data_IF_909363451640
#
_entry.id   IF_909363451640
#
_cell.length_a   1.000
_cell.length_b   1.000
_cell.length_c   1.000
_cell.angle_alpha   90.00
_cell.angle_beta   90.00
_cell.angle_gamma   90.00
#
_symmetry.space_group_name_H-M   'P 1'
#
loop_
_entity.id
_entity.type
_entity.pdbx_description
1 polymer ?
#
# COMPACT_ATOMS: atom_id res chain seq x y z
N UNK A 1 17.20 -31.51 10.24
CA UNK A 1 16.00 -30.25 9.65
C UNK A 1 15.37 -30.13 10.67
N UNK A 2 15.25 -28.77 11.07
CA UNK A 2 14.49 -28.30 11.98
C UNK A 2 13.06 -27.63 11.23
N UNK A 3 11.87 -27.96 11.82
CA UNK A 3 10.65 -27.34 11.25
C UNK A 3 10.14 -26.35 10.40
N UNK A 4 10.07 -25.82 9.45
CA UNK A 4 9.70 -24.90 8.74
C UNK A 4 8.64 -24.21 10.04
N UNK A 5 8.61 -23.19 10.46
CA UNK A 5 8.18 -22.56 11.79
C UNK A 5 6.67 -22.18 11.02
N UNK A 6 5.30 -22.22 10.97
CA UNK A 6 4.12 -22.39 10.52
C UNK A 6 3.55 -20.59 10.88
N UNK A 7 4.53 -19.46 10.85
CA UNK A 7 3.83 -18.10 10.91
C UNK A 7 2.40 -17.94 10.42
N UNK A 8 1.36 -18.32 11.55
CA UNK A 8 -0.10 -17.86 12.16
C UNK A 8 0.12 -16.67 11.15
N UNK A 9 -0.49 -16.04 10.30
CA UNK A 9 -0.16 -14.99 9.87
C UNK A 9 -1.51 -14.21 10.73
N UNK A 10 -1.07 -13.62 11.72
CA UNK A 10 -2.14 -11.94 12.44
C UNK A 10 -2.95 -11.90 11.14
N UNK A 11 -4.31 -11.44 11.82
CA UNK A 11 -5.30 -10.99 11.52
C UNK A 11 -4.27 -9.35 10.75
N UNK A 12 -4.91 -8.58 9.56
CA UNK A 12 -4.60 -7.37 9.13
C UNK A 12 -4.46 -6.56 10.48
N UNK A 13 -3.03 -5.60 10.61
CA UNK A 13 -3.19 -4.65 11.56
C UNK A 13 -4.40 -3.61 10.81
N UNK A 14 -5.07 -3.32 12.17
CA UNK A 14 -6.06 -2.13 11.79
C UNK A 14 -5.28 -1.19 11.41
N UNK A 15 -5.52 -0.34 10.23
CA UNK A 15 -5.20 0.93 9.36
C UNK A 15 -5.14 2.03 10.50
N UNK A 16 -3.79 1.78 10.69
CA UNK A 16 -3.42 3.25 11.50
C UNK A 16 -3.13 4.32 10.35
N UNK A 17 -4.06 5.19 9.86
CA UNK A 17 -3.95 6.45 9.43
C UNK A 17 -2.97 7.30 9.71
N UNK A 18 -2.82 7.10 10.67
CA UNK A 18 -1.89 8.09 11.39
C UNK A 18 -0.21 8.09 10.80
N UNK A 19 -0.44 6.90 10.14
CA UNK A 19 1.45 6.28 9.39
C UNK A 19 1.32 6.65 8.09
N UNK A 20 0.05 6.71 7.50
CA UNK A 20 -0.15 7.27 5.78
C UNK A 20 0.15 8.58 5.80
N UNK A 21 1.57 8.52 5.30
CA UNK A 21 1.74 10.01 5.04
C UNK A 21 1.79 10.23 3.43
N UNK A 22 1.62 11.55 3.35
CA UNK A 22 1.53 12.04 1.99
C UNK A 22 2.47 13.03 1.55
N UNK A 23 3.74 12.36 1.28
CA UNK A 23 5.09 12.69 0.85
C UNK A 23 5.28 13.71 -0.35
N UNK A 24 4.44 13.28 -1.46
CA UNK A 24 4.37 13.70 -2.56
C UNK A 24 3.76 15.15 -2.51
N UNK A 25 3.58 15.30 -1.36
CA UNK A 25 2.72 16.66 -1.51
C UNK A 25 3.36 17.70 -1.30
N UNK A 26 3.90 17.51 -0.23
CA UNK A 26 5.26 18.35 0.70
C UNK A 26 6.89 18.30 -0.30
N UNK A 27 7.01 17.26 -0.79
CA UNK A 27 8.44 16.90 -1.79
C UNK A 27 8.26 17.21 -3.13
N UNK A 28 8.57 17.81 -3.80
CA UNK A 28 8.64 17.96 -5.49
C UNK A 28 9.50 17.28 -6.17
N UNK A 29 10.99 16.94 -5.59
CA UNK A 29 11.81 16.04 -5.84
C UNK A 29 11.62 14.70 -6.07
N UNK A 30 10.47 14.60 -4.98
CA UNK A 30 10.05 12.97 -4.95
C UNK A 30 8.81 13.05 -6.17
N UNK A 31 8.08 13.53 -6.16
CA UNK A 31 6.77 13.92 -6.90
C UNK A 31 7.49 13.99 -8.49
N UNK A 32 8.54 14.79 -8.69
CA UNK A 32 9.32 14.30 -10.37
C UNK A 32 10.08 13.17 -10.62
N UNK A 33 10.55 12.19 -9.30
CA UNK A 33 11.72 11.17 -9.22
C UNK A 33 10.91 10.21 -10.11
N UNK A 34 10.03 9.61 -10.11
CA UNK A 34 9.03 8.86 -10.88
C UNK A 34 9.39 8.67 -12.18
N UNK A 35 9.63 7.49 -13.03
CA UNK A 35 10.27 7.33 -13.82
C UNK A 35 10.33 6.04 -14.50
N UNK A 36 9.06 6.26 -15.79
CA UNK A 36 8.59 4.63 -16.32
C UNK A 36 9.37 4.40 -17.20
N UNK A 37 9.74 2.75 -16.91
CA UNK A 37 10.96 2.24 -17.47
C UNK A 37 9.63 1.49 -18.34
N UNK A 38 10.83 0.89 -19.84
CA UNK A 38 10.57 0.57 -21.15
C UNK A 38 9.78 -0.83 -20.49
N UNK A 39 8.46 -1.03 -20.97
CA UNK A 39 7.37 -2.59 -20.53
C UNK A 39 7.61 -2.35 -19.47
N UNK A 40 7.32 -1.19 -18.51
CA UNK A 40 6.55 -1.39 -17.06
C UNK A 40 5.35 -1.65 -16.95
N UNK A 41 4.74 -2.83 -16.24
CA UNK A 41 3.75 -3.37 -16.18
C UNK A 41 3.43 -3.70 -14.48
N UNK A 42 2.47 -3.77 -13.92
CA UNK A 42 1.74 -3.24 -12.64
C UNK A 42 0.98 -2.43 -12.10
N UNK A 43 1.33 -2.40 -11.24
CA UNK A 43 0.62 -1.29 -9.65
C UNK A 43 1.85 -1.34 -8.79
N UNK A 44 1.61 -0.28 -8.18
CA UNK A 44 2.36 -0.05 -6.92
C UNK A 44 3.13 0.21 -7.28
N UNK A 45 4.09 0.82 -8.13
CA UNK A 45 5.46 0.61 -8.23
C UNK A 45 6.46 2.17 -7.76
N UNK A 46 5.79 2.94 -7.06
CA UNK A 46 6.20 4.51 -6.94
C UNK A 46 6.31 4.38 -5.03
N UNK A 47 7.71 4.79 -4.90
CA UNK A 47 7.60 4.90 -3.14
C UNK A 47 7.63 6.34 -2.95
N UNK A 48 6.88 6.10 -1.73
CA UNK A 48 7.12 5.53 -0.60
C UNK A 48 5.81 4.27 -0.54
N UNK A 49 4.80 5.14 -1.75
CA UNK A 49 3.05 4.92 -1.86
C UNK A 49 3.29 2.77 -1.94
N UNK A 50 4.45 2.25 -2.49
CA UNK A 50 4.63 1.27 -2.60
C UNK A 50 4.27 0.43 -0.78
N UNK A 51 5.63 0.56 -0.24
CA UNK A 51 5.93 0.27 1.07
C UNK A 51 4.79 0.59 2.14
N UNK A 52 3.68 1.74 1.68
CA UNK A 52 2.90 1.90 2.25
C UNK A 52 1.62 0.78 1.97
N UNK A 53 1.16 1.13 1.11
CA UNK A 53 0.09 -0.11 0.47
C UNK A 53 -0.06 -1.66 0.19
N UNK A 54 1.36 -2.35 0.19
CA UNK A 54 1.86 -3.49 0.04
C UNK A 54 1.37 -4.67 1.02
N UNK A 55 1.17 -3.96 2.52
CA UNK A 55 0.99 -4.86 3.53
C UNK A 55 -0.53 -5.12 3.73
N UNK A 56 -1.63 -4.41 2.96
CA UNK A 56 -2.82 -4.10 2.71
C UNK A 56 -3.42 -5.07 1.50
N UNK A 57 -2.36 -5.09 0.75
CA UNK A 57 -2.40 -5.52 -0.61
C UNK A 57 -2.82 -7.61 -0.97
N UNK A 58 -3.90 -7.40 -0.06
CA UNK A 58 -4.04 -9.35 0.18
C UNK A 58 -4.80 -9.74 -0.35
N UNK A 59 -4.59 -10.91 -1.59
CA UNK A 59 -6.12 -10.96 -2.65
C UNK A 59 -6.10 -12.95 -2.70
N UNK A 60 -5.70 -13.69 -1.43
CA UNK A 60 -5.39 -14.36 -1.64
C UNK A 60 -6.88 -15.29 -1.71
N UNK A 61 -7.76 -14.98 -1.06
CA UNK A 61 -8.79 -15.78 -0.60
C UNK A 61 -10.32 -14.76 -0.90
N UNK A 62 -11.71 -14.83 -0.75
CA UNK A 62 -12.76 -14.18 -1.61
C UNK A 62 -12.77 -13.60 0.10
N UNK A 63 -12.97 -13.74 1.04
CA UNK A 63 -12.74 -12.88 2.65
C UNK A 63 -11.79 -11.88 2.75
N UNK A 64 -10.06 -12.56 2.30
CA UNK A 64 -9.16 -11.60 2.61
C UNK A 64 -9.22 -10.44 1.37
N UNK A 65 -9.28 -10.74 0.36
CA UNK A 65 -10.04 -9.63 -1.07
C UNK A 65 -11.07 -8.72 -0.43
N UNK A 66 -12.01 -9.07 0.19
CA UNK A 66 -12.99 -8.02 0.54
C UNK A 66 -12.69 -7.10 0.87
N UNK A 67 -11.77 -7.36 2.61
CA UNK A 67 -10.83 -6.82 3.92
C UNK A 67 -9.93 -5.67 2.97
N UNK A 68 -9.06 -6.67 2.12
CA UNK A 68 -8.04 -5.62 1.42
C UNK A 68 -9.09 -4.70 0.93
N UNK A 69 -9.56 -4.59 -0.14
CA UNK A 69 -10.04 -4.36 -0.68
C UNK A 69 -10.71 -2.80 0.12
N UNK A 70 -11.36 -3.16 1.29
CA UNK A 70 -12.11 -2.08 1.79
C UNK A 70 -11.21 -0.91 2.57
N UNK A 71 -9.95 -1.57 2.91
CA UNK A 71 -8.66 -0.97 3.76
C UNK A 71 -8.08 -0.18 2.50
N UNK A 72 -7.89 -0.81 0.90
CA UNK A 72 -7.27 0.23 0.30
C UNK A 72 -8.12 1.29 -0.06
N UNK A 73 -9.22 1.17 -0.54
CA UNK A 73 -10.33 1.98 -0.67
C UNK A 73 -10.30 3.46 0.78
N UNK A 74 -10.53 2.91 1.94
CA UNK A 74 -10.44 3.53 2.97
C UNK A 74 -9.10 4.39 2.91
N UNK A 75 -8.08 3.71 2.84
CA UNK A 75 -6.47 4.52 2.02
C UNK A 75 -6.44 5.56 1.39
N UNK A 76 -6.82 5.30 0.23
CA UNK A 76 -7.40 6.17 -1.70
C UNK A 76 -8.26 7.52 -0.88
N UNK A 77 -9.11 7.36 -0.09
CA UNK A 77 -10.06 8.37 0.46
C UNK A 77 -9.49 9.00 1.50
N UNK A 78 -7.97 8.77 2.08
CA UNK A 78 -7.08 9.83 3.06
C UNK A 78 -6.13 10.18 2.20
N UNK A 79 -6.03 10.06 1.21
CA UNK A 79 -5.26 10.56 0.20
C UNK A 79 -6.11 12.46 -0.38
N UNK A 80 -7.18 11.45 -0.99
CA UNK A 80 -7.84 12.20 -1.53
C UNK A 80 -8.44 13.84 -0.61
N UNK A 81 -8.72 13.28 0.26
CA UNK A 81 -8.90 14.59 1.14
C UNK A 81 -7.68 15.45 1.62
N UNK A 82 -6.59 14.71 1.82
CA UNK A 82 -5.17 15.58 2.31
C UNK A 82 -4.98 15.99 0.57
N UNK A 83 -5.91 15.61 -0.45
CA UNK A 83 -5.42 16.66 -1.40
C UNK A 83 -4.41 16.43 -2.50
N UNK A 84 -3.91 15.00 -1.77
CA UNK A 84 -3.26 13.91 -2.80
C UNK A 84 -3.80 13.20 -3.90
N UNK A 85 -4.15 14.06 -5.19
CA UNK A 85 -4.67 13.66 -6.54
C UNK A 85 -3.92 13.48 -7.65
#
# INVERSE_FOLDING_TARGET
MPPKANLKRAAPPELDTTTLRTPALDDEDLRMSYRIARGEQGVLTFEPYISLLLPHWRFRTIPIAQTSSSTLWQVFQHYVKAGDL
#
